data_IF_525180252693
#
_entry.id   IF_525180252693
#
_cell.length_a   1.000
_cell.length_b   1.000
_cell.length_c   1.000
_cell.angle_alpha   90.00
_cell.angle_beta   90.00
_cell.angle_gamma   90.00
#
_symmetry.space_group_name_H-M   'P 1'
#
loop_
_entity.id
_entity.type
_entity.pdbx_description
1 polymer ?
#
# COMPACT_ATOMS: atom_id res chain seq x y z
N UNK A 1 -50.82 34.45 9.58
CA UNK A 1 -49.90 34.37 8.47
C UNK A 1 -48.50 34.92 8.83
N UNK A 2 -48.06 34.32 9.67
CA UNK A 2 -46.26 34.87 10.07
C UNK A 2 -45.35 34.11 9.36
N UNK A 3 -44.32 35.01 8.41
CA UNK A 3 -43.54 35.07 7.62
C UNK A 3 -42.16 34.31 8.78
N UNK A 4 -41.84 32.80 8.26
CA UNK A 4 -40.85 32.64 9.39
C UNK A 4 -39.71 33.24 8.01
N UNK A 5 -38.74 34.16 9.06
CA UNK A 5 -37.07 34.18 8.22
C UNK A 5 -36.23 33.45 8.20
N UNK A 6 -35.38 32.98 7.67
CA UNK A 6 -34.38 32.03 7.14
C UNK A 6 -32.99 32.94 7.64
N UNK A 7 -32.94 32.65 9.10
CA UNK A 7 -31.43 33.07 9.78
C UNK A 7 -30.33 32.64 9.02
N UNK A 8 -30.04 32.95 8.25
CA UNK A 8 -28.47 32.62 7.97
C UNK A 8 -27.72 32.74 8.08
N UNK A 9 -27.13 31.69 9.37
CA UNK A 9 -25.55 32.68 10.26
C UNK A 9 -24.76 33.41 8.96
N UNK A 10 -24.12 34.41 9.90
CA UNK A 10 -23.15 35.09 8.73
C UNK A 10 -21.79 34.45 8.91
N UNK A 11 -20.85 34.72 7.96
CA UNK A 11 -19.40 34.23 7.76
C UNK A 11 -18.85 34.56 9.18
N UNK A 12 -17.89 33.20 9.69
CA UNK A 12 -17.05 33.36 10.61
C UNK A 12 -16.38 34.05 10.54
N UNK A 13 -16.15 35.32 11.43
CA UNK A 13 -15.02 36.49 11.10
C UNK A 13 -14.03 36.70 12.30
N UNK A 14 -14.36 35.63 13.38
CA UNK A 14 -13.06 35.37 14.24
C UNK A 14 -11.73 34.81 13.52
N UNK A 15 -10.93 35.43 14.06
CA UNK A 15 -9.37 35.23 13.65
C UNK A 15 -9.10 33.77 14.03
N UNK A 16 -9.41 33.04 14.64
CA UNK A 16 -8.94 31.58 14.86
C UNK A 16 -9.94 30.66 13.47
N UNK A 17 -11.34 31.29 13.29
CA UNK A 17 -12.06 30.54 12.38
C UNK A 17 -11.46 30.55 11.01
N UNK A 18 -10.96 32.09 11.17
CA UNK A 18 -9.86 32.54 9.49
C UNK A 18 -9.04 31.23 9.56
N UNK A 19 -8.30 31.19 10.83
CA UNK A 19 -6.96 30.66 10.33
C UNK A 19 -7.15 29.17 10.39
N UNK A 20 -8.70 28.87 10.99
CA UNK A 20 -8.55 26.85 10.89
C UNK A 20 -8.99 26.86 9.39
N UNK A 21 -9.75 27.88 8.36
CA UNK A 21 -10.48 27.71 7.47
C UNK A 21 -8.93 27.56 6.22
N UNK A 22 -8.11 28.49 6.67
CA UNK A 22 -6.96 28.61 5.59
C UNK A 22 -6.01 27.21 6.17
N UNK A 23 -5.78 26.85 7.50
CA UNK A 23 -5.09 25.26 7.37
C UNK A 23 -5.51 24.35 6.63
N UNK A 24 -7.05 24.22 6.78
CA UNK A 24 -8.12 23.19 6.44
C UNK A 24 -7.44 23.25 4.71
N UNK A 25 -7.99 24.70 3.73
CA UNK A 25 -7.65 24.78 2.58
C UNK A 25 -6.37 24.33 1.96
N UNK A 26 -5.37 24.79 2.88
CA UNK A 26 -3.64 23.95 2.32
C UNK A 26 -3.72 22.95 2.08
N UNK A 27 -4.29 22.03 3.52
CA UNK A 27 -4.25 20.77 3.44
C UNK A 27 -4.97 19.91 2.51
N UNK A 28 -6.36 20.38 2.09
CA UNK A 28 -6.58 20.10 1.39
C UNK A 28 -5.82 19.80 0.06
N UNK A 29 -5.37 21.27 -0.79
CA UNK A 29 -4.58 21.85 -1.62
C UNK A 29 -3.24 20.73 -1.75
N UNK A 30 -2.43 20.61 -0.73
CA UNK A 30 -1.10 19.56 -0.45
C UNK A 30 -1.95 18.27 -0.61
N UNK A 31 -2.65 17.95 -0.52
CA UNK A 31 -3.49 16.35 -0.05
C UNK A 31 -3.55 16.03 -1.88
N UNK A 32 -4.48 16.95 -2.41
CA UNK A 32 -4.71 16.71 -3.86
C UNK A 32 -3.54 17.31 -5.13
N UNK A 33 -2.43 17.69 -4.46
CA UNK A 33 -1.32 17.88 -5.27
C UNK A 33 -0.33 16.83 -5.42
N UNK A 34 -0.47 16.01 -4.26
CA UNK A 34 -0.18 14.60 -4.61
C UNK A 34 1.48 14.74 -4.48
N UNK A 35 1.82 15.41 -3.22
CA UNK A 35 3.35 15.62 -2.80
C UNK A 35 3.77 14.17 -2.36
N UNK A 36 4.90 13.39 -2.91
CA UNK A 36 5.52 12.40 -3.08
C UNK A 36 6.46 13.02 -2.01
N UNK A 37 6.07 12.76 -0.17
CA UNK A 37 6.42 12.81 0.82
C UNK A 37 7.60 12.00 0.86
N UNK A 38 7.80 10.42 0.62
CA UNK A 38 8.35 9.61 1.27
C UNK A 38 9.67 9.49 0.08
N UNK A 39 9.52 9.97 -0.91
CA UNK A 39 10.76 10.03 -2.17
C UNK A 39 11.23 8.09 -2.48
N UNK A 40 10.01 7.08 -1.84
CA UNK A 40 10.31 5.58 -2.31
C UNK A 40 11.37 5.06 -1.04
N UNK A 41 11.01 5.85 0.17
CA UNK A 41 12.43 5.66 0.88
C UNK A 41 11.47 5.13 2.18
N UNK A 42 9.98 4.40 2.54
CA UNK A 42 9.18 3.07 2.98
C UNK A 42 9.11 3.67 4.41
N UNK A 43 9.40 5.37 4.62
CA UNK A 43 9.12 5.94 5.70
C UNK A 43 7.88 5.62 6.48
N UNK A 44 6.81 5.63 5.56
CA UNK A 44 5.33 4.61 6.58
C UNK A 44 5.62 3.59 7.53
N UNK A 45 5.71 2.73 8.28
CA UNK A 45 6.01 1.89 8.53
C UNK A 45 5.05 0.37 8.31
N UNK A 46 4.00 0.54 8.09
CA UNK A 46 3.38 -0.10 7.47
C UNK A 46 3.89 -0.71 5.74
N UNK A 47 3.89 0.21 4.76
CA UNK A 47 4.88 0.16 3.57
C UNK A 47 6.04 -0.50 3.63
N UNK A 48 6.76 -0.36 4.66
CA UNK A 48 8.12 -0.67 5.13
C UNK A 48 7.98 -2.25 5.77
N UNK A 49 6.63 -2.97 6.44
CA UNK A 49 6.75 -3.98 6.67
C UNK A 49 6.47 -4.86 5.73
N UNK A 50 5.43 -4.21 4.86
CA UNK A 50 4.88 -4.89 3.59
C UNK A 50 5.81 -4.99 2.19
N UNK A 51 6.70 -4.15 1.54
CA UNK A 51 7.54 -4.08 0.69
C UNK A 51 8.80 -4.84 1.17
N UNK A 52 9.70 -4.50 2.32
CA UNK A 52 10.83 -4.58 2.62
C UNK A 52 11.06 -6.04 3.35
N UNK A 53 9.80 -5.75 4.85
CA UNK A 53 10.41 -7.50 5.93
C UNK A 53 9.14 -8.55 5.06
N UNK A 54 8.21 -8.32 4.06
CA UNK A 54 7.36 -9.59 3.43
C UNK A 54 7.71 -9.65 1.92
N UNK A 55 7.58 -8.86 1.30
CA UNK A 55 7.90 -9.13 -0.10
C UNK A 55 8.96 -9.75 -0.22
N UNK A 56 10.24 -8.92 0.05
CA UNK A 56 11.19 -8.75 -0.43
C UNK A 56 12.07 -9.82 0.87
N UNK A 57 11.53 -9.68 1.84
CA UNK A 57 12.60 -10.64 3.13
C UNK A 57 11.87 -12.22 3.41
N UNK A 58 10.52 -12.35 2.55
CA UNK A 58 10.04 -13.69 2.84
C UNK A 58 9.62 -14.73 1.66
N UNK A 59 9.78 -14.11 0.35
CA UNK A 59 9.57 -14.65 -0.90
C UNK A 59 10.66 -15.42 -1.20
N UNK A 60 11.05 -16.41 -0.89
CA UNK A 60 12.40 -17.19 -1.78
C UNK A 60 11.71 -18.86 -2.32
N UNK A 61 12.91 -18.47 -3.13
CA UNK A 61 12.79 -20.12 -4.28
C UNK A 61 13.89 -20.49 -4.23
N UNK A 62 14.28 -21.64 -3.77
CA UNK A 62 15.84 -22.34 -4.13
C UNK A 62 15.63 -22.66 -5.70
N UNK A 63 17.22 -23.01 -6.04
CA UNK A 63 17.31 -23.32 -7.47
C UNK A 63 18.13 -24.85 -7.62
N UNK A 64 17.23 -25.87 -8.31
CA UNK A 64 16.50 -25.83 -9.22
C UNK A 64 15.06 -25.81 -7.99
N UNK A 65 13.82 -25.16 -8.39
CA UNK A 65 12.25 -25.23 -7.84
C UNK A 65 11.85 -26.59 -7.84
N UNK A 66 11.45 -26.81 -6.37
CA UNK A 66 10.74 -27.87 -6.23
C UNK A 66 9.08 -27.70 -6.30
N UNK A 67 8.85 -27.74 -7.70
CA UNK A 67 7.47 -27.87 -8.10
C UNK A 67 6.14 -28.42 -7.49
N UNK A 68 6.40 -29.17 -7.09
CA UNK A 68 5.76 -29.73 -6.15
C UNK A 68 4.95 -29.43 -4.78
N UNK A 69 5.75 -28.33 -4.24
CA UNK A 69 5.95 -27.74 -3.05
C UNK A 69 5.37 -26.13 -3.57
N UNK A 70 5.55 -25.77 -5.33
CA UNK A 70 5.31 -24.73 -5.27
C UNK A 70 3.42 -24.02 -4.86
N UNK A 71 2.99 -25.15 -5.04
CA UNK A 71 1.17 -24.86 -5.16
C UNK A 71 0.95 -25.18 -3.43
N UNK A 72 1.72 -25.57 -2.13
CA UNK A 72 1.75 -26.02 -1.02
C UNK A 72 1.25 -24.62 -0.30
N UNK A 73 0.45 -23.90 0.22
CA UNK A 73 0.35 -22.93 1.05
C UNK A 73 0.71 -23.53 2.45
N UNK A 74 0.87 -24.24 2.99
CA UNK A 74 1.95 -24.54 4.10
C UNK A 74 3.64 -24.59 4.10
N UNK A 75 3.36 -24.51 2.79
CA UNK A 75 5.25 -24.81 2.57
C UNK A 75 5.79 -24.50 1.37
N UNK A 76 4.86 -23.72 0.92
CA UNK A 76 5.56 -22.55 -0.23
C UNK A 76 6.75 -21.51 -0.41
N UNK A 77 7.94 -21.09 -1.20
CA UNK A 77 8.45 -20.26 -0.72
C UNK A 77 8.08 -18.96 -1.37
N UNK A 78 6.87 -19.31 -2.14
CA UNK A 78 6.28 -18.24 -3.14
C UNK A 78 5.56 -17.32 -2.32
N UNK A 79 4.28 -18.15 -1.05
CA UNK A 79 3.93 -17.28 0.04
C UNK A 79 4.06 -16.87 0.92
N UNK A 80 4.06 -15.35 0.99
CA UNK A 80 4.67 -14.71 1.88
C UNK A 80 4.39 -14.73 3.69
N UNK A 81 3.15 -15.74 3.40
CA UNK A 81 2.89 -16.49 4.78
C UNK A 81 3.43 -17.48 5.26
N UNK A 82 4.51 -18.44 4.31
CA UNK A 82 5.15 -19.61 4.52
C UNK A 82 6.40 -19.37 5.44
N UNK A 83 6.36 -19.64 6.87
CA UNK A 83 7.01 -20.34 7.26
C UNK A 83 6.41 -20.82 8.66
N UNK A 84 6.74 -22.16 9.20
CA UNK A 84 7.56 -23.31 8.67
C UNK A 84 6.90 -24.21 9.28
N UNK A 85 7.85 -25.68 9.31
CA UNK A 85 7.32 -26.95 8.96
C UNK A 85 7.06 -27.15 10.36
N UNK A 86 7.57 -26.42 11.44
CA UNK A 86 7.64 -26.85 12.75
C UNK A 86 7.68 -25.76 14.15
N UNK A 87 8.12 -24.69 14.01
CA UNK A 87 8.46 -23.33 14.09
C UNK A 87 9.23 -21.93 13.77
N UNK A 88 10.14 -22.36 12.89
CA UNK A 88 11.07 -21.24 12.16
C UNK A 88 10.27 -20.18 11.67
N UNK A 89 8.52 -19.43 11.77
CA UNK A 89 8.16 -18.82 12.16
C UNK A 89 8.21 -17.88 10.76
N UNK A 90 7.11 -17.50 9.75
CA UNK A 90 6.55 -16.58 9.14
C UNK A 90 5.06 -16.62 8.85
N UNK A 91 4.31 -16.83 10.07
CA UNK A 91 3.02 -16.60 9.72
C UNK A 91 2.34 -15.13 10.63
N UNK A 92 2.21 -13.90 10.32
CA UNK A 92 1.38 -12.80 10.08
C UNK A 92 1.67 -12.06 9.03
N UNK A 93 0.40 -12.37 8.04
CA UNK A 93 0.31 -10.82 7.08
C UNK A 93 -0.92 -11.13 6.74
N UNK A 94 -1.54 -10.38 6.18
CA UNK A 94 -3.06 -9.73 5.83
C UNK A 94 -3.83 -10.12 5.11
N UNK A 95 -2.65 -10.33 3.94
CA UNK A 95 -3.51 -10.19 2.63
C UNK A 95 -3.00 -11.83 1.74
N UNK A 96 -2.43 -12.95 2.48
CA UNK A 96 -1.89 -14.19 1.85
C UNK A 96 -1.04 -13.80 0.86
N UNK A 97 -0.77 -15.20 -0.05
CA UNK A 97 0.02 -15.39 -1.33
C UNK A 97 -1.01 -14.86 -2.40
N UNK A 98 -2.15 -15.29 -2.68
CA UNK A 98 -2.98 -14.86 -3.67
C UNK A 98 -2.79 -13.73 -4.57
N UNK A 99 -3.35 -12.54 -3.87
CA UNK A 99 -3.03 -11.04 -3.99
C UNK A 99 -1.76 -10.90 -4.70
N UNK A 100 -0.58 -11.14 -4.04
CA UNK A 100 0.70 -11.14 -4.14
C UNK A 100 1.13 -11.73 -5.65
N UNK A 101 0.77 -13.13 -5.91
CA UNK A 101 0.84 -13.84 -7.25
C UNK A 101 0.43 -13.34 -8.27
N UNK A 102 -0.89 -12.76 -8.35
CA UNK A 102 -2.17 -12.44 -8.93
C UNK A 102 -1.30 -10.59 -9.53
N UNK A 103 -1.31 -9.90 -8.65
CA UNK A 103 -0.20 -8.84 -9.00
C UNK A 103 1.29 -8.69 -9.77
N UNK A 104 2.10 -9.69 -9.29
CA UNK A 104 3.17 -9.89 -9.94
C UNK A 104 3.26 -10.67 -11.21
N UNK A 105 2.23 -11.38 -11.49
CA UNK A 105 1.74 -11.87 -12.93
C UNK A 105 1.32 -10.93 -13.95
N UNK A 106 0.63 -9.74 -13.17
CA UNK A 106 -0.47 -8.91 -14.34
C UNK A 106 0.82 -7.70 -14.64
N UNK A 107 1.92 -7.81 -13.04
CA UNK A 107 2.65 -6.63 -13.56
C UNK A 107 3.78 -7.36 -14.74
N UNK A 108 4.42 -8.30 -13.94
CA UNK A 108 5.07 -9.38 -15.40
C UNK A 108 4.54 -8.90 -17.10
N UNK A 109 3.26 -9.38 -16.92
CA UNK A 109 2.65 -9.54 -18.83
C UNK A 109 2.36 -7.93 -19.21
N UNK A 110 1.98 -7.17 -18.13
CA UNK A 110 2.12 -5.78 -18.81
C UNK A 110 3.13 -4.90 -19.29
N UNK A 111 4.42 -5.85 -18.33
CA UNK A 111 6.14 -5.07 -18.77
C UNK A 111 6.72 -6.28 -19.81
N UNK A 112 5.89 -6.97 -20.42
CA UNK A 112 6.23 -7.56 -21.72
C UNK A 112 5.50 -7.42 -22.48
N UNK A 113 4.35 -7.10 -22.51
CA UNK A 113 3.58 -6.10 -23.67
C UNK A 113 4.23 -4.62 -23.75
N UNK A 114 4.76 -4.42 -22.79
CA UNK A 114 4.62 -2.56 -22.80
C UNK A 114 6.18 -2.26 -23.40
N UNK A 115 7.04 -2.89 -23.07
CA UNK A 115 8.69 -2.77 -22.83
C UNK A 115 9.43 -2.15 -21.88
N UNK A 116 8.26 -1.70 -20.82
CA UNK A 116 8.53 -1.11 -19.19
C UNK A 116 8.58 -2.16 -18.00
N UNK A 117 9.36 -2.27 -16.98
CA UNK A 117 9.30 -2.54 -15.76
C UNK A 117 7.94 -2.04 -14.95
N UNK A 118 6.57 -2.60 -14.56
CA UNK A 118 5.71 -2.17 -14.10
C UNK A 118 6.11 -3.02 -12.65
N UNK A 119 7.01 -4.34 -12.21
CA UNK A 119 7.35 -4.51 -10.82
C UNK A 119 8.56 -4.16 -10.86
N UNK A 120 9.91 -3.19 -10.85
CA UNK A 120 10.83 -2.46 -11.11
C UNK A 120 10.52 -1.44 -9.46
N UNK A 121 11.65 -1.76 -9.10
CA UNK A 121 11.78 -0.61 -7.57
C UNK A 121 12.08 1.02 -7.97
N UNK A 122 12.47 1.33 -8.92
CA UNK A 122 11.76 2.56 -9.71
C UNK A 122 10.59 3.41 -9.44
N UNK A 123 9.49 2.07 -9.04
CA UNK A 123 8.20 2.60 -9.40
C UNK A 123 7.34 2.00 -8.12
N UNK A 124 8.28 2.15 -7.16
CA UNK A 124 7.45 2.04 -5.64
C UNK A 124 7.78 3.21 -4.46
#
# INVERSE_FOLDING_TARGET
MTSARLHFPGWPRSPQTMGLIAVILAAIALRFYGLDWDEGRGLHPDERYIIDYVLVGRIEVDWPPNISNLLSPATSGLNPRSADPTTGEYREFPYGALPVLVTEAAAGIVSWITGDSWNGPDRL
#
